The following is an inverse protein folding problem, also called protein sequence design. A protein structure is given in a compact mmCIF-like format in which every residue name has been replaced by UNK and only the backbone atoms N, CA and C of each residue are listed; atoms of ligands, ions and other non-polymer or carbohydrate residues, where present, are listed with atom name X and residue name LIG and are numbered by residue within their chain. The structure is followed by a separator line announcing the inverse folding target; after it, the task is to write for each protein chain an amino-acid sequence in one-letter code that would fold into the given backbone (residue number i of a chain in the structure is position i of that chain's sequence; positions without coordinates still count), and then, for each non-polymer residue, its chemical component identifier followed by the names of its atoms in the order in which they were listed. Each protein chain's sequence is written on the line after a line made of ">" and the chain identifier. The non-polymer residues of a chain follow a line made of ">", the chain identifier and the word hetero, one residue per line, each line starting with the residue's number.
data_IF_157961381599
#
_entry.id   IF_157961381599
#
_cell.length_a   1.000
_cell.length_b   1.000
_cell.length_c   1.000
_cell.angle_alpha   90.00
_cell.angle_beta   90.00
_cell.angle_gamma   90.00
#
_symmetry.space_group_name_H-M   'P 1'
#
loop_
_entity.id
_entity.type
_entity.pdbx_description
1 polymer ?
#
# COMPACT_ATOMS: atom_id res chain seq x y z
N UNK A 1 25.74 -14.05 -0.34
CA UNK A 1 24.53 -13.23 0.11
C UNK A 1 23.45 -12.68 -1.37
N UNK A 2 24.76 -13.55 -2.34
CA UNK A 2 24.09 -12.95 -3.73
C UNK A 2 24.28 -11.30 -4.44
N UNK A 3 23.20 -11.54 -5.57
CA UNK A 3 23.02 -9.84 -6.21
C UNK A 3 22.53 -9.61 -4.89
N UNK A 4 22.61 -7.60 -4.68
CA UNK A 4 21.72 -6.56 -4.10
C UNK A 4 20.73 -6.34 -4.94
N UNK A 5 19.46 -5.98 -4.35
CA UNK A 5 18.96 -4.66 -5.05
C UNK A 5 18.63 -3.40 -4.54
N UNK A 6 18.95 -2.95 -3.57
CA UNK A 6 19.55 -1.63 -2.87
C UNK A 6 20.65 -1.45 -2.18
N UNK A 7 20.81 -0.50 -3.49
CA UNK A 7 22.45 -0.10 -3.10
C UNK A 7 22.61 0.85 -1.83
N UNK A 8 23.08 0.03 -1.00
CA UNK A 8 23.22 0.62 0.46
C UNK A 8 24.53 1.03 0.38
N UNK A 9 25.29 1.59 0.96
CA UNK A 9 26.69 2.54 1.73
C UNK A 9 26.46 2.00 3.01
N UNK A 10 27.71 0.90 2.91
CA UNK A 10 28.37 -0.12 3.97
C UNK A 10 29.68 0.32 4.17
N UNK A 11 30.03 1.01 5.10
CA UNK A 11 31.31 1.41 5.41
C UNK A 11 32.23 1.77 4.35
N UNK A 12 31.68 2.51 3.45
CA UNK A 12 32.42 2.99 2.65
C UNK A 12 31.97 2.09 1.17
N UNK A 13 31.33 1.03 1.47
CA UNK A 13 31.48 -0.29 0.34
C UNK A 13 29.82 -0.29 -0.05
N UNK A 14 29.56 0.13 -1.71
CA UNK A 14 28.10 0.37 -1.90
C UNK A 14 28.05 -1.35 -2.83
N UNK A 15 26.79 -1.78 -2.36
CA UNK A 15 25.75 -3.34 -2.43
C UNK A 15 26.04 -3.69 -4.30
N UNK A 16 25.45 -2.37 -4.54
CA UNK A 16 24.92 -2.71 -5.77
C UNK A 16 24.68 -1.15 -6.81
N UNK A 17 26.26 -0.28 -7.08
CA UNK A 17 26.94 1.01 -7.39
C UNK A 17 26.71 0.58 -8.71
N UNK A 18 26.23 -0.50 -9.38
CA UNK A 18 25.63 -0.20 -11.17
C UNK A 18 24.42 -0.74 -11.52
N UNK A 19 23.69 -0.26 -9.82
CA UNK A 19 21.84 -0.29 -10.29
C UNK A 19 21.10 0.47 -11.75
N UNK A 20 20.63 -0.44 -12.16
CA UNK A 20 20.11 -0.33 -13.80
C UNK A 20 19.02 1.21 -13.32
N UNK A 21 18.57 1.58 -12.15
CA UNK A 21 18.00 2.81 -11.48
C UNK A 21 18.68 3.89 -10.66
N UNK A 22 20.36 3.74 -10.88
CA UNK A 22 21.07 4.61 -10.05
C UNK A 22 21.34 4.66 -9.09
N UNK A 23 21.28 5.40 -7.98
CA UNK A 23 21.52 5.18 -6.79
C UNK A 23 20.52 5.04 -6.21
N UNK A 24 19.63 3.30 -6.32
CA UNK A 24 18.34 3.45 -5.87
C UNK A 24 18.71 2.77 -4.28
N UNK A 25 18.11 2.78 -3.64
CA UNK A 25 16.76 3.64 -3.31
C UNK A 25 16.91 5.15 -2.93
N UNK A 26 18.29 5.46 -2.74
CA UNK A 26 18.76 6.70 -2.23
C UNK A 26 18.06 7.79 -3.15
N UNK A 27 17.67 7.74 -4.38
CA UNK A 27 17.35 8.96 -4.67
C UNK A 27 16.00 8.83 -4.41
N UNK A 28 15.49 8.00 -4.11
CA UNK A 28 14.02 8.45 -3.77
C UNK A 28 13.94 8.51 -1.96
N UNK A 29 14.45 8.43 -1.12
CA UNK A 29 15.03 8.82 0.25
C UNK A 29 15.11 10.04 0.38
N UNK A 30 16.00 10.92 -0.52
CA UNK A 30 16.41 12.35 -0.68
C UNK A 30 15.42 13.22 -0.78
N UNK A 31 14.22 12.92 -1.83
CA UNK A 31 12.82 13.50 -1.43
C UNK A 31 11.94 13.20 -0.45
N UNK A 32 11.64 11.70 0.14
CA UNK A 32 10.93 11.42 1.13
C UNK A 32 11.36 12.17 2.48
N UNK A 33 12.73 11.78 2.87
CA UNK A 33 13.16 12.46 3.79
C UNK A 33 13.01 13.73 4.62
N UNK A 34 12.60 14.79 3.81
CA UNK A 34 12.61 15.63 4.23
C UNK A 34 11.15 16.21 4.69
N UNK A 35 9.61 14.86 4.49
CA UNK A 35 8.62 14.72 4.74
C UNK A 35 8.68 14.28 6.43
N UNK A 36 10.05 13.60 6.66
CA UNK A 36 9.56 13.02 7.83
C UNK A 36 10.51 13.65 8.85
N UNK A 37 10.67 13.46 10.05
CA UNK A 37 11.42 14.61 11.05
C UNK A 37 12.60 14.09 11.28
N UNK A 38 13.05 14.66 11.52
CA UNK A 38 14.97 14.07 11.69
C UNK A 38 15.48 13.84 12.51
N UNK A 39 14.35 13.92 13.55
CA UNK A 39 14.36 12.81 14.99
C UNK A 39 12.94 11.85 15.05
N UNK A 40 13.38 10.69 14.98
CA UNK A 40 12.19 9.44 15.53
C UNK A 40 12.17 8.91 16.88
N UNK A 41 12.80 9.53 17.75
CA UNK A 41 12.83 9.16 19.01
C UNK A 41 11.19 8.18 19.55
N UNK A 42 11.48 7.64 20.73
CA UNK A 42 9.90 6.95 20.66
C UNK A 42 9.44 6.88 19.64
N UNK A 43 9.45 6.54 18.79
CA UNK A 43 8.70 6.36 17.60
C UNK A 43 9.02 4.64 17.04
N UNK A 44 8.18 3.60 16.53
CA UNK A 44 7.92 2.35 15.98
C UNK A 44 7.25 2.84 14.28
N UNK A 45 8.56 1.50 13.44
CA UNK A 45 8.81 1.73 12.22
C UNK A 45 8.11 0.22 11.40
N UNK A 46 7.23 0.23 11.04
CA UNK A 46 6.61 -1.37 9.71
C UNK A 46 7.37 -0.87 9.05
N UNK A 47 8.37 -1.68 7.91
CA UNK A 47 9.04 -1.74 6.75
C UNK A 47 8.66 -2.91 5.62
N UNK A 48 7.26 -2.39 5.28
CA UNK A 48 6.76 -3.95 4.46
C UNK A 48 7.68 -3.84 3.14
N UNK A 49 7.98 -5.36 3.04
CA UNK A 49 8.86 -5.81 1.85
C UNK A 49 10.27 -4.89 1.52
N UNK A 50 10.99 -4.89 3.19
CA UNK A 50 11.94 -4.46 3.39
C UNK A 50 13.33 -4.54 2.47
N UNK A 51 13.06 -5.40 1.87
CA UNK A 51 14.61 -5.93 0.39
C UNK A 51 15.42 -6.20 1.41
N UNK A 52 16.50 -5.40 0.81
CA UNK A 52 17.94 -5.38 1.55
C UNK A 52 18.10 -4.41 2.94
N UNK A 53 17.25 -3.65 3.02
CA UNK A 53 17.08 -3.09 4.16
C UNK A 53 17.46 -1.41 4.31
N UNK A 54 16.98 -0.69 2.97
CA UNK A 54 17.34 0.41 3.51
C UNK A 54 16.81 1.53 4.08
N UNK A 55 15.27 1.02 3.44
CA UNK A 55 14.59 2.49 4.84
C UNK A 55 14.50 1.90 6.30
N UNK A 56 14.32 0.58 6.30
CA UNK A 56 14.68 0.03 7.95
C UNK A 56 16.00 1.04 8.39
N UNK A 57 17.12 0.80 7.87
CA UNK A 57 18.22 1.49 8.35
C UNK A 57 17.72 2.82 8.23
N UNK A 58 17.57 3.64 7.33
CA UNK A 58 17.30 5.04 7.55
C UNK A 58 16.39 5.42 8.35
N UNK A 59 15.45 4.71 8.36
CA UNK A 59 14.41 5.20 9.89
C UNK A 59 15.27 4.87 11.64
N UNK A 60 15.62 3.89 11.47
CA UNK A 60 16.56 3.68 12.31
C UNK A 60 17.66 4.92 12.75
N UNK A 61 18.47 5.03 11.78
CA UNK A 61 19.35 6.16 11.60
C UNK A 61 18.74 7.56 11.67
N UNK A 62 17.90 7.72 12.09
CA UNK A 62 16.75 9.20 12.51
C UNK A 62 16.45 8.70 13.87
N UNK A 63 17.12 7.98 14.52
CA UNK A 63 16.79 7.17 16.06
C UNK A 63 15.15 6.74 16.15
N UNK A 64 15.02 5.88 15.44
CA UNK A 64 13.60 5.26 15.91
C UNK A 64 14.12 4.29 16.95
N UNK A 65 13.05 3.85 17.92
CA UNK A 65 12.91 3.23 19.15
C UNK A 65 13.04 1.62 18.37
N UNK A 66 12.05 1.86 17.59
CA UNK A 66 11.63 0.18 17.07
C UNK A 66 11.42 0.04 15.46
N UNK A 67 12.31 -0.61 14.66
CA UNK A 67 11.78 -1.07 14.02
C UNK A 67 11.81 -2.58 13.19
N UNK A 68 10.68 -2.54 12.49
CA UNK A 68 10.65 -4.30 11.80
C UNK A 68 10.78 -3.60 10.57
N UNK A 69 11.30 -4.40 9.78
CA UNK A 69 11.44 -4.80 8.61
C UNK A 69 10.65 -5.96 8.43
N UNK A 70 9.92 -6.44 7.25
CA UNK A 70 9.18 -7.71 6.64
C UNK A 70 9.85 -8.08 5.19
N UNK A 71 9.54 -9.20 4.96
CA UNK A 71 9.81 -9.84 3.59
C UNK A 71 9.27 -10.79 3.72
N UNK A 72 9.02 -11.40 2.50
CA UNK A 72 8.79 -12.86 1.92
C UNK A 72 10.34 -13.54 1.43
N UNK A 73 11.08 -12.87 0.96
CA UNK A 73 12.40 -13.21 0.63
C UNK A 73 13.56 -12.98 1.64
N UNK A 74 14.08 -14.67 2.68
CA UNK A 74 15.18 -14.33 3.00
C UNK A 74 15.97 -14.39 2.64
N UNK A 75 16.72 -14.13 1.56
CA UNK A 75 18.07 -13.54 0.66
C UNK A 75 17.86 -12.28 0.99
N UNK A 76 16.63 -11.11 0.68
CA UNK A 76 16.83 -10.27 1.44
C UNK A 76 16.89 -9.76 2.92
N UNK A 77 16.04 -10.63 3.37
CA UNK A 77 16.49 -10.53 4.49
C UNK A 77 17.42 -11.24 5.38
N UNK A 78 18.43 -11.81 4.74
CA UNK A 78 19.94 -12.25 5.34
C UNK A 78 20.74 -10.40 5.18
N UNK A 79 20.56 -10.68 3.63
CA UNK A 79 21.41 -9.02 3.27
C UNK A 79 20.62 -8.09 4.07
N UNK A 80 19.54 -7.79 4.77
CA UNK A 80 18.94 -6.58 5.29
C UNK A 80 20.02 -6.70 6.82
N UNK A 81 19.64 -7.90 7.56
CA UNK A 81 20.36 -8.50 8.87
C UNK A 81 22.13 -7.94 9.34
N UNK A 82 22.98 -8.37 7.43
CA UNK A 82 24.25 -8.15 7.21
C UNK A 82 24.27 -6.74 7.46
N UNK A 83 23.78 -6.21 6.64
CA UNK A 83 23.59 -4.07 6.35
C UNK A 83 23.57 -3.50 8.21
N UNK A 84 22.66 -3.91 8.22
CA UNK A 84 22.24 -3.47 10.05
C UNK A 84 22.83 -3.62 10.76
N UNK A 85 23.48 -4.99 10.87
CA UNK A 85 24.64 -5.70 11.83
C UNK A 85 26.28 -5.01 11.68
N UNK A 86 26.28 -4.85 10.77
CA UNK A 86 27.60 -4.00 9.91
C UNK A 86 28.19 -2.48 10.41
N UNK A 87 26.16 -1.98 10.17
CA UNK A 87 26.48 -0.72 10.32
C UNK A 87 25.76 -0.42 11.77
N UNK A 88 25.99 -1.44 12.75
CA UNK A 88 25.11 -1.18 14.36
C UNK A 88 24.47 -0.79 14.88
N UNK A 89 23.25 -0.95 13.67
CA UNK A 89 21.81 -0.86 14.00
C UNK A 89 20.62 -2.03 14.35
N UNK A 90 20.51 -2.29 15.74
CA UNK A 90 19.55 -3.06 16.29
C UNK A 90 18.19 -2.78 15.61
N UNK A 91 17.71 -3.53 14.42
CA UNK A 91 16.81 -3.90 13.82
C UNK A 91 15.83 -5.15 13.55
N UNK A 92 14.79 -5.36 14.16
CA UNK A 92 14.17 -6.44 13.46
C UNK A 92 13.68 -7.12 12.09
N UNK A 93 14.49 -8.29 11.31
CA UNK A 93 14.28 -8.63 10.49
C UNK A 93 13.14 -9.90 10.28
N UNK A 94 11.91 -9.87 10.00
CA UNK A 94 10.91 -10.98 10.12
C UNK A 94 10.69 -11.06 8.34
N UNK A 95 10.63 -12.50 8.42
CA UNK A 95 9.58 -13.85 6.88
C UNK A 95 8.41 -13.59 6.96
N UNK A 96 7.54 -12.55 6.56
CA UNK A 96 6.08 -12.44 6.88
C UNK A 96 5.77 -11.93 5.44
N UNK A 97 4.61 -12.32 4.77
CA UNK A 97 4.28 -11.71 4.09
C UNK A 97 3.09 -10.78 4.35
N UNK A 98 2.74 -9.32 3.27
CA UNK A 98 1.85 -8.58 3.50
C UNK A 98 0.36 -8.93 3.78
N UNK A 99 -0.34 -10.59 3.48
CA UNK A 99 -1.25 -10.94 3.90
C UNK A 99 -1.18 -11.86 4.98
N UNK A 100 0.07 -11.53 5.66
CA UNK A 100 -0.09 -12.38 7.36
C UNK A 100 0.19 -11.16 8.16
N UNK A 101 0.23 -9.84 7.44
CA UNK A 101 0.30 -8.63 8.79
C UNK A 101 -0.70 -8.59 10.17
N UNK A 102 -1.90 -9.59 9.86
CA UNK A 102 -2.61 -9.76 11.25
C UNK A 102 -1.52 -10.46 12.08
N UNK A 103 -0.93 -11.36 12.20
CA UNK A 103 0.18 -11.74 12.56
C UNK A 103 1.09 -11.29 13.79
N UNK A 104 1.21 -10.07 12.93
CA UNK A 104 2.30 -8.83 13.82
C UNK A 104 1.13 -7.98 15.04
N UNK A 105 1.39 -8.08 16.06
CA UNK A 105 0.72 -7.34 17.00
C UNK A 105 0.86 -5.90 16.71
N UNK A 106 -0.13 -5.37 17.24
CA UNK A 106 -0.03 -3.56 17.43
C UNK A 106 -0.27 -2.68 16.57
N UNK A 107 0.19 -1.25 16.45
CA UNK A 107 0.30 -0.64 15.17
C UNK A 107 1.46 -0.04 14.92
N UNK A 108 1.99 0.77 14.12
CA UNK A 108 3.26 1.15 14.21
C UNK A 108 2.41 2.82 13.57
N UNK A 109 3.79 4.18 14.22
CA UNK A 109 3.83 5.05 13.93
C UNK A 109 4.11 5.32 12.72
N UNK A 110 4.63 4.78 11.97
CA UNK A 110 5.25 5.21 10.43
C UNK A 110 5.06 3.58 10.02
N UNK A 111 4.45 3.18 8.96
CA UNK A 111 4.21 2.16 8.31
C UNK A 111 4.92 2.55 6.41
N UNK A 112 6.03 1.99 6.18
CA UNK A 112 6.80 2.00 4.85
C UNK A 112 6.12 0.92 4.02
N UNK A 113 5.64 1.40 3.18
CA UNK A 113 4.79 0.62 1.73
C UNK A 113 5.06 1.02 0.80
N UNK A 114 6.52 0.77 0.39
CA UNK A 114 6.72 1.25 -1.08
C UNK A 114 7.71 -0.04 -1.85
N UNK A 115 7.74 0.27 -3.25
CA UNK A 115 7.96 -1.08 -4.44
C UNK A 115 7.13 -2.16 -3.83
N UNK A 116 6.28 -2.42 -3.50
CA UNK A 116 5.28 -4.00 -2.92
C UNK A 116 4.04 -3.78 -4.07
N UNK A 117 3.24 -2.91 -3.74
CA UNK A 117 1.83 -2.89 -4.33
C UNK A 117 1.67 -3.17 -5.47
N UNK A 118 2.56 -3.17 -6.59
CA UNK A 118 2.31 -3.64 -7.69
C UNK A 118 2.59 -4.96 -8.09
N UNK A 119 3.19 -5.60 -7.00
CA UNK A 119 3.88 -7.35 -7.13
C UNK A 119 2.54 -7.91 -6.55
N UNK A 120 1.85 -7.43 -5.65
CA UNK A 120 0.53 -8.10 -5.12
C UNK A 120 -0.26 -8.77 -6.04
N UNK A 121 -0.54 -9.94 -6.01
CA UNK A 121 -1.76 -10.61 -6.61
C UNK A 121 -3.26 -10.01 -5.87
N UNK A 122 -3.57 -9.84 -4.96
CA UNK A 122 -4.39 -8.86 -4.70
C UNK A 122 -4.23 -7.80 -3.65
N UNK A 123 -3.48 -6.31 -4.20
CA UNK A 123 -3.07 -4.65 -4.22
C UNK A 123 -3.73 -4.27 -3.23
N UNK A 124 -5.46 -4.80 -3.33
CA UNK A 124 -5.92 -3.46 -2.82
C UNK A 124 -6.48 -4.49 -0.62
N UNK A 125 -6.14 -5.82 -1.01
CA UNK A 125 -6.50 -6.68 0.25
C UNK A 125 -4.86 -6.29 1.06
N UNK A 126 -3.48 -6.23 0.30
CA UNK A 126 -2.73 -6.11 0.72
C UNK A 126 -2.77 -4.99 1.47
N UNK A 127 -2.68 -3.94 0.63
CA UNK A 127 -3.30 -2.47 1.14
C UNK A 127 -3.75 -1.79 2.59
N UNK A 128 -5.21 -2.74 2.52
CA UNK A 128 -6.00 -2.06 3.48
C UNK A 128 -5.08 -3.25 4.74
N UNK A 129 -4.55 -4.15 4.60
CA UNK A 129 -3.85 -5.29 5.99
C UNK A 129 -2.36 -4.57 6.29
N UNK A 130 -2.28 -3.61 5.59
CA UNK A 130 -0.85 -2.65 5.22
C UNK A 130 -1.51 -0.73 6.44
N UNK A 131 -2.73 -1.03 6.17
CA UNK A 131 -3.36 0.58 6.19
C UNK A 131 -3.72 0.46 8.22
N UNK A 132 -4.18 -1.03 8.31
CA UNK A 132 -4.26 -1.34 9.46
C UNK A 132 -2.97 -1.52 10.73
N UNK A 133 -1.99 -1.68 10.15
CA UNK A 133 -0.79 -1.15 11.11
C UNK A 133 -0.17 0.12 11.55
N UNK A 134 -1.11 1.14 10.87
CA UNK A 134 -0.27 2.28 10.59
C UNK A 134 -1.49 3.27 11.67
N UNK A 135 -0.48 3.66 12.90
CA UNK A 135 -1.13 4.54 14.12
C UNK A 135 -1.20 6.05 13.45
N UNK A 136 -0.16 6.52 12.05
CA UNK A 136 0.17 7.51 12.82
C UNK A 136 0.74 8.05 11.06
N UNK A 137 2.09 8.03 10.78
CA UNK A 137 2.54 8.05 8.98
C UNK A 137 2.22 6.91 8.36
N UNK A 138 1.87 6.83 6.96
CA UNK A 138 1.64 5.36 6.15
C UNK A 138 2.52 6.47 4.47
N UNK A 139 3.52 5.87 4.44
CA UNK A 139 4.54 6.11 3.58
C UNK A 139 4.35 4.82 1.95
N UNK A 140 3.23 5.48 1.35
CA UNK A 140 2.76 4.54 -0.35
C UNK A 140 3.52 4.87 -1.30
N UNK A 141 4.51 3.80 -2.10
CA UNK A 141 5.36 4.43 -3.64
C UNK A 141 4.46 2.80 -4.05
N UNK A 142 3.94 3.20 -5.47
CA UNK A 142 3.83 2.40 -6.55
C UNK A 142 4.05 2.81 -8.03
N UNK A 143 4.80 1.95 -8.41
CA UNK A 143 5.02 2.27 -10.16
C UNK A 143 3.60 2.43 -10.58
N UNK A 144 4.18 3.68 -11.46
CA UNK A 144 2.65 4.36 -11.85
C UNK A 144 2.71 4.11 -13.70
N UNK A 145 1.68 4.39 -14.61
CA UNK A 145 1.79 3.97 -15.66
C UNK A 145 0.45 5.02 -15.89
N UNK A 146 0.25 5.65 -17.46
CA UNK A 146 -1.18 6.17 -18.01
C UNK A 146 -0.74 7.54 -17.71
N UNK A 147 -1.98 8.26 -17.41
CA UNK A 147 -1.99 9.80 -16.68
C UNK A 147 -1.17 10.05 -15.78
N UNK A 148 -0.30 11.13 -15.93
CA UNK A 148 -0.19 11.50 -14.30
C UNK A 148 -0.69 12.53 -14.18
N UNK A 149 -1.72 13.18 -14.40
CA UNK A 149 -2.97 14.30 -13.96
C UNK A 149 -4.04 13.42 -13.59
N UNK A 150 -4.59 14.06 -12.86
CA UNK A 150 -5.63 13.67 -11.87
C UNK A 150 -6.91 14.14 -12.38
N UNK A 151 -7.99 13.73 -12.80
CA UNK A 151 -9.56 14.21 -12.59
C UNK A 151 -10.25 14.86 -11.49
N UNK A 152 -11.72 15.34 -12.00
CA UNK A 152 -12.36 15.32 -10.90
C UNK A 152 -14.24 15.06 -11.74
N UNK A 153 -14.17 13.63 -10.92
CA UNK A 153 -15.08 12.56 -11.11
C UNK A 153 -16.66 13.20 -10.03
N UNK A 154 -17.25 12.55 -11.14
CA UNK A 154 -18.46 12.44 -9.75
C UNK A 154 -18.68 11.06 -9.03
N UNK A 155 -19.65 11.86 -8.12
CA UNK A 155 -19.69 10.38 -6.77
C UNK A 155 -20.32 9.55 -7.22
N UNK A 156 -21.24 9.64 -8.26
CA UNK A 156 -22.15 8.22 -8.88
C UNK A 156 -22.16 8.67 -10.30
N UNK A 157 -22.57 7.36 -10.70
CA UNK A 157 -22.84 7.36 -12.43
C UNK A 157 -24.34 6.23 -12.69
N UNK A 158 -24.71 7.02 -13.85
CA UNK A 158 -25.46 6.49 -14.27
C UNK A 158 -25.07 4.96 -15.17
N UNK A 159 -25.70 4.27 -15.01
CA UNK A 159 -25.39 2.67 -15.97
C UNK A 159 -25.33 2.85 -17.29
N UNK A 160 -25.76 3.63 -18.07
CA UNK A 160 -25.38 4.50 -19.23
C UNK A 160 -24.42 5.67 -19.47
N UNK A 161 -23.96 5.76 -18.35
CA UNK A 161 -22.70 6.85 -18.87
C UNK A 161 -21.62 6.19 -18.69
N UNK A 162 -20.56 5.70 -19.78
CA UNK A 162 -19.08 4.99 -19.66
C UNK A 162 -18.19 6.17 -20.60
N UNK A 163 -18.71 6.82 -20.97
CA UNK A 163 -17.31 7.75 -21.78
C UNK A 163 -16.45 8.19 -20.60
N UNK A 164 -16.44 8.30 -19.67
CA UNK A 164 -15.52 8.52 -18.79
C UNK A 164 -14.21 7.20 -18.41
N UNK A 165 -14.66 5.90 -19.13
CA UNK A 165 -13.98 5.04 -19.20
C UNK A 165 -12.67 5.27 -20.30
N UNK A 166 -13.04 6.23 -20.98
CA UNK A 166 -12.06 6.59 -22.40
C UNK A 166 -11.11 7.80 -21.96
N UNK A 167 -11.60 8.33 -20.85
CA UNK A 167 -10.27 9.81 -20.53
C UNK A 167 -9.81 9.16 -19.39
N UNK A 168 -8.31 9.85 -19.85
CA UNK A 168 -6.94 8.68 -20.14
C UNK A 168 -6.47 9.55 -17.98
N UNK A 169 -6.94 10.32 -17.66
CA UNK A 169 -7.13 11.07 -16.13
C UNK A 169 -8.24 10.15 -14.99
N UNK A 170 -9.45 9.61 -16.01
CA UNK A 170 -10.28 8.34 -14.82
C UNK A 170 -9.23 7.36 -14.63
N UNK A 171 -9.49 7.05 -12.68
CA UNK A 171 -9.14 5.99 -11.89
C UNK A 171 -9.05 4.69 -13.29
N UNK A 172 -7.46 4.14 -12.99
CA UNK A 172 -7.42 3.36 -13.92
C UNK A 172 -5.88 2.04 -13.28
N UNK A 173 -6.39 1.16 -13.66
CA UNK A 173 -5.26 -0.09 -12.72
C UNK A 173 -4.85 -0.94 -14.58
N UNK A 174 -3.88 -1.05 -14.86
CA UNK A 174 -3.15 -1.99 -15.60
C UNK A 174 -2.57 -3.33 -15.38
N UNK A 175 -3.78 -4.51 -15.59
CA UNK A 175 -3.39 -5.88 -15.74
C UNK A 175 -2.21 -6.06 -16.20
N UNK A 176 -1.17 -7.09 -15.74
CA UNK A 176 -0.27 -7.11 -16.68
C UNK A 176 -0.27 -8.77 -16.83
N UNK A 177 -0.53 -9.36 -17.68
CA UNK A 177 -0.80 -11.19 -17.74
C UNK A 177 0.31 -12.01 -17.50
N UNK A 178 1.69 -11.09 -17.73
CA UNK A 178 2.73 -12.01 -18.03
C UNK A 178 4.04 -11.62 -17.20
N UNK A 179 4.80 -10.25 -17.36
CA UNK A 179 5.78 -9.75 -17.15
C UNK A 179 6.12 -8.41 -17.59
N UNK A 180 6.18 -7.41 -16.63
CA UNK A 180 6.52 -6.22 -16.93
C UNK A 180 8.04 -5.46 -16.81
N UNK A 181 8.92 -5.08 -17.22
CA UNK A 181 10.39 -4.87 -17.00
C UNK A 181 11.44 -6.26 -16.37
N UNK A 182 11.11 -7.19 -17.25
CA UNK A 182 11.40 -8.61 -16.98
C UNK A 182 11.23 -9.51 -15.82
N UNK A 183 9.96 -8.62 -14.95
CA UNK A 183 9.80 -8.79 -13.45
C UNK A 183 8.07 -9.83 -13.78
N UNK A 184 8.07 -11.28 -14.11
CA UNK A 184 6.81 -11.79 -13.66
C UNK A 184 5.93 -11.62 -12.28
N UNK A 185 6.12 -10.85 -11.59
CA UNK A 185 5.38 -10.55 -10.20
C UNK A 185 5.16 -8.93 -10.57
N UNK A 186 4.91 -8.59 -11.58
CA UNK A 186 4.37 -7.05 -11.63
C UNK A 186 2.92 -7.13 -12.39
N UNK A 187 1.62 -7.37 -11.16
CA UNK A 187 0.79 -7.79 -11.55
C UNK A 187 -0.08 -6.70 -11.49
N UNK A 188 -0.24 -5.70 -11.57
CA UNK A 188 -0.72 -3.98 -11.45
C UNK A 188 -0.31 -2.86 -11.31
N UNK A 189 -0.33 -2.03 -12.12
CA UNK A 189 0.30 -0.90 -12.07
C UNK A 189 -1.11 0.13 -12.38
N UNK A 190 -1.34 1.53 -11.26
CA UNK A 190 -2.29 2.24 -11.10
C UNK A 190 -1.65 3.48 -12.17
N UNK A 191 -2.79 4.38 -12.57
CA UNK A 191 -2.50 5.67 -13.34
C UNK A 191 -2.48 6.29 -11.77
N UNK A 192 -2.17 7.35 -11.86
CA UNK A 192 -2.28 8.37 -10.66
C UNK A 192 -3.06 8.55 -9.86
N UNK A 193 -4.47 8.68 -10.49
CA UNK A 193 -5.94 9.01 -10.32
C UNK A 193 -6.38 7.50 -9.34
N UNK A 194 -5.64 6.37 -9.85
CA UNK A 194 -6.74 5.22 -9.21
C UNK A 194 -5.35 4.94 -7.83
N UNK A 195 -3.67 5.80 -7.98
CA UNK A 195 -3.36 5.38 -6.88
C UNK A 195 -4.25 6.13 -5.85
N UNK A 196 -4.61 7.40 -5.70
CA UNK A 196 -4.90 8.66 -5.14
C UNK A 196 -6.24 7.46 -4.68
N UNK A 197 -7.14 7.64 -5.71
CA UNK A 197 -8.73 7.16 -5.11
C UNK A 197 -8.82 5.67 -3.85
N UNK A 198 -7.51 4.80 -4.35
CA UNK A 198 -7.36 3.51 -3.91
C UNK A 198 -6.47 4.09 -1.95
N UNK A 199 -5.68 4.87 -2.43
CA UNK A 199 -5.25 4.99 -0.91
C UNK A 199 -6.03 6.00 0.08
N UNK A 200 -7.16 6.65 -0.81
CA UNK A 200 -8.39 7.31 -0.39
C UNK A 200 -9.48 6.21 0.42
N UNK A 201 -9.56 5.38 -0.50
CA UNK A 201 -11.04 4.44 -0.22
C UNK A 201 -10.27 3.29 0.87
N UNK A 202 -8.90 2.78 1.00
CA UNK A 202 -8.30 2.58 2.43
C UNK A 202 -8.67 3.49 3.24
N UNK A 203 -8.78 4.60 3.71
CA UNK A 203 -9.27 5.31 4.88
C UNK A 203 -7.72 6.27 5.12
N UNK A 204 -7.48 6.53 4.05
CA UNK A 204 -6.11 7.07 4.02
C UNK A 204 -6.28 8.91 3.26
N UNK A 205 -5.52 9.75 4.61
CA UNK A 205 -5.97 10.87 3.71
C UNK A 205 -4.25 11.22 3.31
N UNK A 206 -4.02 12.01 2.00
CA UNK A 206 -2.81 12.71 1.58
C UNK A 206 -2.49 13.34 2.12
N UNK A 207 -1.24 13.48 2.51
CA UNK A 207 -0.92 14.39 3.54
C UNK A 207 -0.18 15.83 2.23
N UNK A 208 0.83 14.75 1.41
CA UNK A 208 2.16 15.25 0.67
C UNK A 208 2.39 14.24 -0.39
N UNK A 209 2.53 14.71 -1.96
CA UNK A 209 3.51 14.24 -2.84
C UNK A 209 4.86 14.08 -2.93
N UNK A 210 5.68 13.86 -2.39
CA UNK A 210 6.94 14.70 -2.33
C UNK A 210 7.95 13.70 -3.80
N UNK A 211 7.77 13.35 -4.40
CA UNK A 211 8.12 12.83 -6.00
C UNK A 211 6.79 11.46 -6.53
N UNK A 212 7.19 11.89 -7.80
CA UNK A 212 6.26 11.43 -8.99
C UNK A 212 5.40 9.85 -8.50
N UNK A 213 5.70 9.44 -7.42
CA UNK A 213 5.37 7.56 -7.12
C UNK A 213 5.11 7.68 -5.99
N UNK A 214 5.07 8.53 -5.15
CA UNK A 214 5.32 8.54 -3.63
C UNK A 214 4.11 9.51 -2.96
N UNK A 215 3.40 8.94 -1.91
CA UNK A 215 2.72 9.67 -1.13
C UNK A 215 2.92 9.43 0.28
N UNK A 216 2.94 10.27 1.26
CA UNK A 216 2.80 10.80 2.41
C UNK A 216 1.04 10.67 2.89
N UNK A 217 0.79 9.79 3.63
CA UNK A 217 -0.54 9.57 4.21
C UNK A 217 -0.81 9.42 5.38
N UNK A 218 -1.67 9.79 6.12
CA UNK A 218 -2.26 9.50 7.85
C UNK A 218 -3.84 8.71 7.64
N UNK A 219 -3.66 7.64 8.44
CA UNK A 219 -4.92 7.05 8.55
C UNK A 219 -6.31 8.15 9.16
N UNK A 220 -7.41 8.24 8.27
CA UNK A 220 -8.43 8.78 8.74
C UNK A 220 -9.39 8.41 10.17
N UNK A 221 -9.45 9.01 11.08
CA UNK A 221 -10.37 8.36 12.44
C UNK A 221 -11.95 8.30 11.91
N UNK A 222 -11.93 8.75 11.09
CA UNK A 222 -13.59 8.69 10.28
C UNK A 222 -13.78 7.60 8.95
N UNK A 223 -13.59 6.56 9.64
CA UNK A 223 -13.65 5.44 8.40
C UNK A 223 -15.18 5.56 7.90
N UNK A 224 -15.17 5.53 6.71
CA UNK A 224 -16.54 5.34 6.21
C UNK A 224 -16.60 3.87 6.51
N UNK A 225 -17.93 3.36 7.35
CA UNK A 225 -18.47 2.35 7.91
C UNK A 225 -18.16 1.29 7.16
N UNK A 226 -17.25 0.10 7.53
CA UNK A 226 -17.54 -1.19 7.43
C UNK A 226 -17.40 -1.79 5.74
N UNK A 227 -17.22 -0.64 4.83
CA UNK A 227 -17.76 -1.16 3.57
C UNK A 227 -16.63 -1.89 2.83
N UNK A 228 -15.37 -1.69 3.41
CA UNK A 228 -14.31 -2.03 2.56
C UNK A 228 -13.52 -2.74 2.94
N UNK A 229 -13.50 -3.59 4.58
CA UNK A 229 -12.83 -4.02 4.96
C UNK A 229 -13.70 -5.34 4.46
N UNK A 230 -13.10 -5.62 3.81
CA UNK A 230 -13.60 -7.85 4.03
C UNK A 230 -13.45 -8.50 4.88
N UNK A 231 -14.18 -8.64 6.03
CA UNK A 231 -14.31 -8.87 7.60
C UNK A 231 -14.55 -10.42 6.59
N UNK A 232 -13.44 -11.07 6.52
CA UNK A 232 -13.82 -12.69 6.00
C UNK A 232 -14.38 -13.64 6.96
N UNK A 233 -15.11 -12.81 7.94
CA UNK A 233 -15.87 -13.33 9.23
C UNK A 233 -17.21 -13.20 8.40
N UNK A 234 -17.43 -12.29 8.00
CA UNK A 234 -18.99 -12.40 7.12
C UNK A 234 -19.52 -12.91 6.13
N UNK A 235 -18.60 -14.26 6.04
CA UNK A 235 -18.95 -15.30 4.73
C UNK A 235 -20.28 -16.17 5.44
N UNK A 236 -20.65 -15.70 6.52
CA UNK A 236 -21.38 -16.70 7.58
C UNK A 236 -22.84 -16.19 7.62
N UNK A 237 -23.04 -15.00 7.66
CA UNK A 237 -24.53 -14.46 7.79
C UNK A 237 -25.30 -13.22 7.15
N UNK A 238 -26.07 -14.41 6.39
CA UNK A 238 -27.17 -13.45 5.21
C UNK A 238 -28.37 -13.02 6.02
N UNK A 239 -27.85 -12.02 5.98
CA UNK A 239 -29.09 -10.71 6.48
C UNK A 239 -30.00 -11.36 6.56
N UNK A 240 -31.16 -11.27 7.21
CA UNK A 240 -32.63 -11.88 7.29
C UNK A 240 -33.20 -11.10 6.52
N UNK A 241 -34.27 -12.30 5.70
CA UNK A 241 -35.06 -12.02 4.54
C UNK A 241 -35.91 -10.93 5.51
N UNK A 242 -36.32 -9.75 4.95
CA UNK A 242 -37.50 -8.81 5.29
C UNK A 242 -38.77 -10.00 4.69
N UNK A 243 -39.47 -10.32 5.42
CA UNK A 243 -40.75 -10.73 4.99
C UNK A 243 -41.37 -9.50 5.01
N UNK A 244 -41.33 -9.45 2.99
CA UNK A 244 -42.94 -8.78 2.50
C UNK A 244 -44.50 -9.78 2.98
N UNK A 245 -44.94 -8.61 3.81
CA UNK A 245 -46.23 -8.90 4.42
C UNK A 245 -47.24 -8.86 3.29
N UNK A 246 -47.87 -10.13 2.99
CA UNK A 246 -48.67 -10.10 2.23
C UNK A 246 -49.78 -9.34 2.99
N UNK A 247 -50.10 -8.57 2.09
CA UNK A 247 -51.26 -7.31 2.62
C UNK A 247 -52.53 -8.19 1.77
N UNK A 248 -52.96 -9.13 2.06
CA UNK A 248 -54.45 -9.83 1.12
C UNK A 248 -55.40 -9.31 1.59
N UNK A 249 -55.73 -8.27 1.17
CA UNK A 249 -57.36 -8.08 1.64
C UNK A 249 -58.08 -6.72 0.52
N UNK A 250 -58.86 -6.90 -0.62
CA UNK A 250 -60.02 -7.48 -0.70
C UNK A 250 -60.71 -7.20 -1.65
N UNK A 251 -61.57 -8.00 -2.14
CA UNK A 251 -62.34 -7.86 -3.47
C UNK A 251 -63.30 -6.41 -3.69
N UNK A 252 -63.52 -6.66 -4.91
CA UNK A 252 -64.92 -6.13 -5.10
C UNK A 252 -64.79 -6.67 -6.71
N UNK A 253 -65.92 -7.01 -7.23
CA UNK A 253 -66.43 -7.65 -8.35
C UNK A 253 -67.25 -6.36 -8.64
N UNK A 254 -67.16 -5.71 -9.51
CA UNK A 254 -68.68 -5.37 -10.34
C UNK A 254 -68.09 -5.45 -11.80
N UNK A 255 -69.69 -5.96 -12.59
CA UNK A 255 -69.47 -6.01 -14.25
C UNK A 255 -70.62 -5.00 -14.71
N UNK A 256 -70.32 -4.71 -16.12
CA UNK A 256 -71.07 -4.40 -17.09
C UNK A 256 -70.74 -3.24 -17.29
N UNK A 257 -70.65 -2.66 -18.51
CA UNK A 257 -71.33 -2.46 -19.78
C UNK A 257 -69.53 -2.84 -20.94
#
# INVERSE_FOLDING_TARGET
>A
MGKWFHNLNINGVYTAPDHFLGDFPNIKWQKICKEIPASLAGKSVLDIGCNGGFYSIEMKRRGAEYVLGIDVDDRYLNQARFAADTLGFDIDFRKCSVYELDSIPGQFDYVVFMGVFYHLRYPLLGLDLAVKKAAGTFIFQSMLRGSNETGSWASDYSFWQDKMFLDPTFPAMYFIEKKYCSDPTNWWIPNRSAAEAMLRSAGLKIISHPEHETWICQPESTHRNGRYVVDLEFAGELAPEEEEGEDLHGGSRNAVE
#
